data_IF_918826334432
#
_entry.id   IF_918826334432
#
_cell.length_a   1.000
_cell.length_b   1.000
_cell.length_c   1.000
_cell.angle_alpha   90.00
_cell.angle_beta   90.00
_cell.angle_gamma   90.00
#
_symmetry.space_group_name_H-M   'P 1'
#
loop_
_entity.id
_entity.type
_entity.pdbx_description
1 polymer ?
#
# COMPACT_ATOMS: atom_id res chain seq x y z
N UNK A 1 -17.98 11.52 -5.59
CA UNK A 1 -17.11 10.29 -4.85
C UNK A 1 -15.91 10.60 -4.13
N UNK A 2 -15.55 10.20 -2.78
CA UNK A 2 -14.30 10.89 -1.91
C UNK A 2 -13.66 9.29 -2.12
N UNK A 3 -12.48 9.28 -2.47
CA UNK A 3 -11.34 8.25 -2.39
C UNK A 3 -9.97 9.08 -1.96
N UNK A 4 -9.42 7.82 -0.94
CA UNK A 4 -8.24 8.05 0.07
C UNK A 4 -7.22 7.33 -0.40
N UNK A 5 -5.99 7.75 -1.22
CA UNK A 5 -5.08 7.43 -1.36
C UNK A 5 -3.71 6.92 -0.55
N UNK A 6 -3.49 6.06 0.04
CA UNK A 6 -2.57 5.88 0.95
C UNK A 6 -1.36 5.47 0.66
N UNK A 7 -0.26 5.81 0.89
CA UNK A 7 1.59 5.43 0.26
C UNK A 7 1.62 4.08 0.90
N UNK A 8 3.21 3.81 0.40
CA UNK A 8 4.21 2.69 0.72
C UNK A 8 4.82 2.79 1.86
N UNK A 9 5.89 2.34 1.95
CA UNK A 9 6.91 2.90 2.70
C UNK A 9 7.86 3.26 2.61
N UNK A 10 8.42 4.61 2.60
CA UNK A 10 9.03 5.85 2.40
C UNK A 10 8.55 6.77 1.56
N UNK A 11 7.15 6.33 0.83
CA UNK A 11 6.91 7.35 -0.10
C UNK A 11 5.92 8.01 1.16
N UNK A 12 5.35 9.53 0.40
CA UNK A 12 4.66 10.49 0.81
C UNK A 12 2.96 10.60 -0.03
N UNK A 13 2.19 11.38 0.59
CA UNK A 13 1.00 11.57 -0.52
C UNK A 13 1.49 12.22 -1.60
N UNK A 14 2.65 12.67 -1.73
CA UNK A 14 3.01 13.49 -3.15
C UNK A 14 3.17 12.26 -3.87
N UNK A 15 3.38 10.60 -3.43
CA UNK A 15 3.65 9.67 -4.67
C UNK A 15 1.81 9.83 -5.16
N UNK A 16 1.05 9.74 -5.15
CA UNK A 16 -0.12 9.76 -5.57
C UNK A 16 -0.41 10.94 -6.76
N UNK A 17 0.36 12.08 -6.96
CA UNK A 17 0.13 13.15 -7.59
C UNK A 17 -0.02 12.80 -8.67
N UNK A 18 0.98 11.68 -9.72
CA UNK A 18 0.60 11.42 -11.19
C UNK A 18 -0.65 10.84 -11.38
N UNK A 19 -1.47 9.71 -10.35
CA UNK A 19 -2.66 9.63 -10.53
C UNK A 19 -3.78 10.36 -10.44
N UNK A 20 -3.65 11.58 -9.42
CA UNK A 20 -4.77 12.32 -8.93
C UNK A 20 -4.91 13.76 -9.88
N UNK A 21 -3.55 13.78 -10.95
CA UNK A 21 -4.21 14.57 -11.83
C UNK A 21 -4.51 14.04 -13.50
N UNK A 22 -5.26 12.61 -12.70
CA UNK A 22 -5.75 12.23 -14.14
C UNK A 22 -6.94 11.93 -13.89
N UNK A 23 -7.03 12.21 -12.38
CA UNK A 23 -8.34 11.72 -12.00
C UNK A 23 -9.75 12.73 -12.49
N UNK A 24 -10.87 12.79 -13.04
CA UNK A 24 -12.06 13.63 -13.16
C UNK A 24 -12.21 14.66 -11.93
N UNK A 25 -12.83 15.40 -12.19
CA UNK A 25 -12.95 16.32 -10.74
C UNK A 25 -13.96 15.66 -9.92
N UNK A 26 -14.96 15.13 -10.36
CA UNK A 26 -15.56 14.37 -9.35
C UNK A 26 -15.39 13.51 -8.90
N UNK A 27 -14.25 13.09 -8.45
CA UNK A 27 -13.23 11.95 -7.88
C UNK A 27 -12.81 13.06 -6.97
N UNK A 28 -13.18 13.64 -5.31
CA UNK A 28 -12.20 13.38 -4.27
C UNK A 28 -11.11 12.94 -3.76
N UNK A 29 -10.34 12.77 -4.89
CA UNK A 29 -8.94 12.27 -4.43
C UNK A 29 -8.17 12.79 -3.32
N UNK A 30 -7.92 12.18 -2.10
CA UNK A 30 -7.19 12.83 -0.97
C UNK A 30 -6.05 11.84 -0.62
N UNK A 31 -4.56 12.25 -0.82
CA UNK A 31 -3.76 11.67 -0.83
C UNK A 31 -3.05 11.90 0.93
N UNK A 32 -3.16 10.82 0.94
CA UNK A 32 -2.69 11.04 2.87
C UNK A 32 -1.58 10.64 3.50
N UNK A 33 -0.29 11.19 4.16
CA UNK A 33 0.79 10.34 4.64
C UNK A 33 0.38 9.47 5.89
N UNK A 34 1.04 8.57 6.21
CA UNK A 34 1.31 7.55 7.27
C UNK A 34 1.23 7.92 8.31
N UNK A 35 0.32 8.43 9.36
CA UNK A 35 1.04 8.61 10.56
C UNK A 35 2.02 7.99 11.25
N UNK A 36 2.83 8.98 12.17
CA UNK A 36 3.99 8.02 12.43
C UNK A 36 3.80 7.90 14.21
N UNK A 37 4.27 7.23 14.54
CA UNK A 37 4.20 6.94 16.07
C UNK A 37 3.62 6.17 16.59
N UNK A 38 2.51 6.04 15.58
CA UNK A 38 1.61 4.87 16.20
C UNK A 38 1.91 3.29 15.58
N UNK A 39 1.12 2.30 16.83
CA UNK A 39 1.25 1.08 15.88
C UNK A 39 0.48 0.47 14.97
N UNK A 40 0.52 -0.24 14.29
CA UNK A 40 -0.29 -1.13 12.80
C UNK A 40 -2.00 -1.10 13.22
N UNK A 41 -2.22 -1.04 14.15
CA UNK A 41 -3.85 -1.00 13.76
C UNK A 41 -4.18 0.22 14.58
N UNK A 42 -3.65 1.17 15.31
CA UNK A 42 -3.72 2.36 15.65
C UNK A 42 -3.61 3.53 14.31
N UNK A 43 -2.27 2.88 13.48
CA UNK A 43 -2.40 3.86 12.48
C UNK A 43 -3.41 3.70 11.10
N UNK A 44 -3.82 2.40 11.01
CA UNK A 44 -5.05 2.22 10.40
C UNK A 44 -6.20 3.22 10.61
N UNK A 45 -6.90 2.94 11.89
CA UNK A 45 -7.45 3.51 12.68
C UNK A 45 -7.43 5.06 12.41
N UNK A 46 -6.37 5.68 12.64
CA UNK A 46 -5.98 7.25 12.05
C UNK A 46 -6.18 7.38 10.94
N UNK A 47 -6.30 6.50 10.18
CA UNK A 47 -5.83 6.56 8.13
C UNK A 47 -7.73 6.72 8.23
N UNK A 48 -8.46 5.78 8.82
CA UNK A 48 -9.59 5.88 8.85
C UNK A 48 -10.58 7.17 9.43
N UNK A 49 -9.86 7.70 10.71
CA UNK A 49 -10.80 8.80 10.98
C UNK A 49 -10.26 10.44 10.00
N UNK A 50 -9.06 9.91 9.25
CA UNK A 50 -8.76 11.50 8.65
C UNK A 50 -9.99 11.16 7.49
N UNK A 51 -9.87 9.81 6.83
CA UNK A 51 -10.23 9.59 5.42
C UNK A 51 -11.88 9.67 5.69
N UNK A 52 -12.77 9.21 6.81
CA UNK A 52 -13.70 9.01 6.92
C UNK A 52 -14.87 8.45 5.94
N UNK A 53 -15.59 7.97 5.19
CA UNK A 53 -16.47 7.31 4.71
C UNK A 53 -15.95 7.54 2.84
N UNK A 54 -15.35 6.32 2.61
CA UNK A 54 -14.47 6.66 1.27
C UNK A 54 -14.44 5.05 0.71
N UNK A 55 -14.04 5.40 -0.09
CA UNK A 55 -13.49 4.82 -1.05
C UNK A 55 -11.46 4.28 -0.68
N UNK A 56 -10.70 3.67 -0.33
CA UNK A 56 -9.47 3.47 0.05
C UNK A 56 -8.55 2.92 -0.47
N UNK A 57 -7.72 3.09 -0.95
CA UNK A 57 -6.96 2.97 -2.16
C UNK A 57 -5.15 2.59 -1.15
N UNK A 58 -5.32 1.93 -1.53
CA UNK A 58 -3.62 1.49 -0.70
C UNK A 58 -2.30 0.72 -1.29
N UNK A 59 -1.54 0.91 -1.37
CA UNK A 59 -0.18 0.48 -2.00
C UNK A 59 0.69 0.01 -0.81
N UNK A 60 1.04 -1.03 -0.81
CA UNK A 60 2.38 -2.36 -0.02
C UNK A 60 2.07 -2.06 0.69
N UNK A 61 2.47 -1.15 2.04
CA UNK A 61 2.52 -1.17 3.32
C UNK A 61 1.18 -0.20 3.69
N UNK A 62 0.98 0.27 2.71
CA UNK A 62 -0.54 1.69 2.69
C UNK A 62 -1.72 0.55 2.79
N UNK A 63 -1.68 -0.48 1.87
CA UNK A 63 -2.69 -1.45 1.37
C UNK A 63 -2.51 -2.37 2.38
N UNK A 64 -1.55 -2.71 3.22
CA UNK A 64 -2.04 -3.33 4.65
C UNK A 64 -2.70 -2.65 5.32
N UNK A 65 -2.33 -1.43 5.96
CA UNK A 65 -3.27 -0.81 6.66
C UNK A 65 -4.34 0.07 6.44
N UNK A 66 -5.06 -0.34 4.99
CA UNK A 66 -6.12 -0.41 4.53
C UNK A 66 -6.81 -1.39 4.72
N UNK A 67 -6.15 -2.46 4.24
CA UNK A 67 -6.89 -4.04 4.42
C UNK A 67 -7.31 -4.19 6.08
N UNK A 68 -6.48 -3.98 7.05
CA UNK A 68 -6.79 -3.14 8.43
C UNK A 68 -7.69 -2.82 8.63
N UNK A 69 -8.10 -1.40 8.17
CA UNK A 69 -9.28 -0.55 8.25
C UNK A 69 -10.42 -1.16 7.82
N UNK A 70 -10.65 -1.75 6.91
CA UNK A 70 -11.49 -2.51 6.18
C UNK A 70 -12.15 -3.82 7.12
N UNK A 71 -11.20 -4.05 7.88
CA UNK A 71 -11.30 -5.46 8.54
C UNK A 71 -12.29 -4.89 9.86
N UNK A 72 -11.95 -3.79 10.40
CA UNK A 72 -11.96 -3.48 11.95
C UNK A 72 -12.98 -2.29 11.80
N UNK A 73 -13.19 -2.17 10.42
CA UNK A 73 -14.04 -0.23 10.43
C UNK A 73 -14.61 -0.31 9.14
N UNK A 74 -15.70 -1.62 8.51
CA UNK A 74 -16.65 -2.01 7.42
C UNK A 74 -17.17 -0.54 7.44
N UNK A 75 -17.87 0.08 8.44
CA UNK A 75 -18.48 1.59 8.56
C UNK A 75 -17.95 2.73 7.93
N UNK A 76 -16.44 2.65 7.82
CA UNK A 76 -16.00 4.14 6.96
C UNK A 76 -15.55 3.31 5.19
N UNK A 77 -15.26 2.81 5.04
CA UNK A 77 -14.71 1.83 3.77
C UNK A 77 -15.86 1.37 2.94
N UNK A 78 -15.75 2.56 2.33
CA UNK A 78 -17.05 2.10 0.88
C UNK A 78 -16.95 1.57 -0.21
N UNK A 79 -15.04 0.96 -0.12
CA UNK A 79 -14.53 0.02 -0.71
C UNK A 79 -13.16 0.34 -1.24
N UNK A 80 -12.58 -0.87 -1.04
CA UNK A 80 -11.00 -1.10 -1.05
C UNK A 80 -10.18 -1.59 -1.90
N UNK A 81 -9.10 -1.04 -2.46
CA UNK A 81 -8.20 -0.87 -3.71
C UNK A 81 -6.95 -1.47 -3.24
N UNK A 82 -6.35 -2.38 -3.26
CA UNK A 82 -5.05 -2.69 -2.57
C UNK A 82 -4.34 -2.80 -3.86
N UNK A 83 -3.42 -1.91 -4.20
CA UNK A 83 -2.38 -2.66 -5.11
C UNK A 83 -0.79 -3.02 -4.73
N UNK A 84 -0.49 -4.01 -4.91
CA UNK A 84 1.02 -4.82 -4.48
C UNK A 84 0.70 -4.97 -3.17
N UNK A 85 -0.21 -5.26 -2.43
CA UNK A 85 0.14 -5.49 -1.05
C UNK A 85 -0.79 -7.03 -0.92
N UNK A 86 -0.40 -7.64 1.10
CA UNK A 86 -0.71 -8.45 1.37
C UNK A 86 -1.19 -9.04 2.40
N UNK A 87 -2.38 -9.88 3.09
CA UNK A 87 -2.78 -9.78 4.18
C UNK A 87 -1.78 -9.65 5.26
N UNK A 88 0.04 -10.02 5.25
CA UNK A 88 0.84 -10.41 5.97
C UNK A 88 1.41 -11.40 5.35
N UNK A 89 2.44 -12.27 6.83
CA UNK A 89 3.32 -13.24 6.77
C UNK A 89 2.22 -14.15 7.48
N UNK A 90 1.50 -15.24 7.04
CA UNK A 90 1.07 -16.31 7.19
C UNK A 90 2.23 -17.52 8.41
N UNK A 91 3.28 -17.66 8.09
CA UNK A 91 3.92 -18.90 8.19
C UNK A 91 4.93 -18.12 9.41
N UNK A 92 5.04 -18.50 10.62
CA UNK A 92 5.66 -17.83 11.75
C UNK A 92 6.78 -17.56 11.70
N UNK A 93 7.95 -18.45 11.48
CA UNK A 93 9.48 -18.85 10.80
C UNK A 93 9.76 -17.59 9.88
N UNK A 94 9.10 -17.54 8.87
CA UNK A 94 8.86 -16.25 7.85
C UNK A 94 9.01 -14.91 8.01
N UNK A 95 7.88 -14.87 9.40
CA UNK A 95 7.70 -13.37 9.76
C UNK A 95 8.68 -12.97 10.63
N UNK A 96 9.39 -13.88 11.85
CA UNK A 96 10.21 -13.56 12.13
C UNK A 96 11.62 -13.23 11.77
N UNK A 97 12.04 -14.23 10.31
CA UNK A 97 12.73 -14.09 9.58
C UNK A 97 12.55 -12.20 8.95
N UNK A 98 11.83 -12.45 8.71
CA UNK A 98 11.29 -10.67 8.27
C UNK A 98 11.47 -9.46 8.96
N UNK A 99 11.02 -9.86 10.29
CA UNK A 99 11.49 -8.74 11.45
C UNK A 99 12.63 -8.28 11.72
N UNK A 100 13.21 -9.36 11.50
CA UNK A 100 15.27 -9.65 11.58
C UNK A 100 15.70 -8.57 10.61
N UNK A 101 15.19 -8.98 8.69
CA UNK A 101 15.41 -8.16 8.10
C UNK A 101 15.09 -7.03 8.73
N UNK A 102 13.81 -6.39 8.72
CA UNK A 102 13.82 -5.29 9.10
C UNK A 102 13.97 -4.30 10.28
N UNK A 103 14.79 -4.99 11.05
CA UNK A 103 15.32 -4.66 12.31
C UNK A 103 16.87 -4.13 11.28
N UNK A 104 17.58 -4.82 10.89
CA UNK A 104 18.65 -4.71 9.93
C UNK A 104 19.14 -3.66 9.23
N UNK A 105 17.59 -3.51 8.35
CA UNK A 105 17.61 -2.06 7.35
C UNK A 105 16.67 -0.92 8.62
N UNK A 106 16.63 -1.13 9.80
CA UNK A 106 16.27 -0.24 10.77
C UNK A 106 17.76 0.41 11.46
N UNK A 107 18.71 -0.87 11.62
CA UNK A 107 19.83 -0.59 12.52
C UNK A 107 20.97 0.13 10.85
N UNK A 108 20.99 -0.20 9.61
CA UNK A 108 21.54 0.61 8.57
C UNK A 108 21.28 2.37 8.47
N UNK A 109 19.49 2.22 8.54
CA UNK A 109 19.17 3.53 8.03
C UNK A 109 19.76 4.30 9.64
N UNK A 110 19.80 4.01 11.14
CA UNK A 110 20.19 5.04 12.34
C UNK A 110 21.85 5.49 11.70
N UNK A 111 22.72 3.95 11.33
CA UNK A 111 24.29 4.45 10.86
C UNK A 111 24.16 5.35 9.33
N UNK A 112 23.51 4.99 9.00
CA UNK A 112 24.14 5.71 7.31
C UNK A 112 23.08 6.88 6.86
N UNK A 113 22.20 7.25 7.96
CA UNK A 113 21.55 8.41 7.21
C UNK A 113 20.30 8.06 5.97
N UNK A 114 19.55 8.82 5.70
CA UNK A 114 18.11 8.77 5.30
C UNK A 114 18.80 8.50 3.47
N UNK A 115 19.75 9.43 3.40
CA UNK A 115 20.24 9.32 1.89
C UNK A 115 20.73 7.76 1.33
N UNK A 116 21.18 7.66 2.36
CA UNK A 116 22.05 6.31 2.04
C UNK A 116 21.22 4.85 2.25
N UNK A 117 20.04 5.38 2.95
CA UNK A 117 19.21 4.37 2.78
C UNK A 117 18.53 4.03 2.21
N UNK A 118 17.70 5.29 1.38
CA UNK A 118 16.86 5.71 0.23
C UNK A 118 17.43 5.20 -0.87
N UNK A 119 18.39 5.33 -1.02
CA UNK A 119 19.84 4.73 -2.44
C UNK A 119 19.52 3.61 -2.17
N UNK A 120 19.85 2.58 -1.39
CA UNK A 120 19.85 1.14 -1.32
C UNK A 120 18.38 0.54 -1.32
N UNK A 121 17.47 0.88 -0.77
CA UNK A 121 15.93 1.27 -0.91
C UNK A 121 15.86 0.68 -1.92
N UNK A 122 15.56 1.87 -2.80
CA UNK A 122 15.39 2.12 -4.50
C UNK A 122 16.29 0.99 -5.62
N UNK A 123 17.46 0.67 -5.04
CA UNK A 123 18.10 -0.76 -5.49
C UNK A 123 17.59 -2.00 -5.04
N UNK A 124 16.52 -2.01 -4.78
CA UNK A 124 16.17 -3.40 -4.44
C UNK A 124 15.67 -3.87 -5.53
N UNK A 125 15.82 -5.87 -6.09
CA UNK A 125 14.75 -6.07 -6.72
C UNK A 125 13.93 -5.70 -7.20
N UNK A 126 12.99 -5.27 -6.07
CA UNK A 126 11.22 -5.19 -6.32
C UNK A 126 11.19 -3.75 -6.45
N UNK A 127 12.14 -3.04 -7.03
CA UNK A 127 11.87 -1.36 -7.85
C UNK A 127 12.40 -2.09 -9.13
N UNK A 128 13.10 -2.91 -9.42
CA UNK A 128 13.80 -2.70 -10.89
C UNK A 128 13.06 -2.14 -12.21
N UNK A 129 11.86 -2.33 -12.26
CA UNK A 129 10.99 -1.37 -13.27
C UNK A 129 10.65 -0.52 -13.10
N UNK A 130 10.61 0.23 -11.64
CA UNK A 130 10.35 1.44 -11.60
C UNK A 130 11.33 2.49 -12.29
N UNK A 131 11.23 3.46 -13.28
CA UNK A 131 11.62 4.42 -13.69
C UNK A 131 12.00 5.12 -12.68
N UNK A 132 13.96 5.68 -12.68
CA UNK A 132 14.60 6.73 -11.84
C UNK A 132 13.44 7.66 -11.20
N UNK A 133 13.40 8.47 -12.59
CA UNK A 133 12.63 9.70 -12.44
C UNK A 133 10.79 9.68 -11.86
N UNK A 134 10.06 8.87 -11.67
CA UNK A 134 9.08 8.45 -11.35
C UNK A 134 9.32 7.61 -9.60
N UNK A 135 10.45 7.58 -9.46
CA UNK A 135 10.70 7.23 -8.00
C UNK A 135 10.63 8.16 -6.62
N UNK A 136 10.70 9.36 -6.86
CA UNK A 136 9.98 10.53 -6.25
C UNK A 136 11.25 10.93 -4.87
N UNK A 137 12.48 10.48 -5.54
CA UNK A 137 13.83 10.65 -4.21
C UNK A 137 13.56 11.69 -3.70
N UNK A 138 13.11 12.69 -4.56
CA UNK A 138 13.00 14.16 -3.47
C UNK A 138 12.29 14.28 -2.59
N UNK A 139 10.58 13.69 -2.80
CA UNK A 139 9.74 14.39 -1.91
C UNK A 139 10.04 13.03 -0.69
N UNK A 140 10.61 11.85 -1.18
CA UNK A 140 11.08 10.79 0.12
C UNK A 140 11.65 11.47 0.73
N UNK A 141 13.10 11.86 0.71
CA UNK A 141 13.72 12.39 1.37
C UNK A 141 13.38 13.76 2.11
N UNK A 142 12.30 14.45 1.76
CA UNK A 142 11.58 15.80 2.15
C UNK A 142 10.84 15.12 3.25
N UNK A 143 10.11 14.34 3.01
CA UNK A 143 8.81 13.45 3.98
C UNK A 143 9.09 12.72 5.20
N UNK A 144 10.37 12.46 5.32
CA UNK A 144 11.14 11.07 6.03
C UNK A 144 12.13 11.75 6.88
N UNK A 145 12.84 10.60 7.79
CA UNK A 145 13.39 10.82 9.11
C UNK A 145 13.92 9.92 9.02
N UNK A 146 15.59 9.20 9.08
CA UNK A 146 15.46 8.37 10.07
C UNK A 146 15.00 7.84 11.30
N UNK A 147 14.03 8.25 12.02
CA UNK A 147 13.06 8.09 13.33
C UNK A 147 11.86 7.43 12.32
N UNK A 148 10.99 8.01 11.79
CA UNK A 148 9.68 8.02 10.89
C UNK A 148 10.08 6.46 10.26
N UNK A 149 11.52 6.30 9.28
CA UNK A 149 11.68 5.33 8.57
C UNK A 149 11.80 4.28 9.63
N UNK A 150 12.73 4.46 10.80
CA UNK A 150 12.96 2.93 11.75
C UNK A 150 11.63 2.85 12.34
N UNK A 151 10.65 3.95 12.53
CA UNK A 151 9.40 3.50 13.60
C UNK A 151 8.77 2.47 12.21
N UNK A 152 8.85 2.84 10.92
CA UNK A 152 7.64 1.95 10.03
C UNK A 152 8.61 0.34 9.72
N UNK A 153 9.60 0.58 9.78
CA UNK A 153 10.22 -1.01 9.61
C UNK A 153 10.10 -1.77 11.13
N UNK A 154 10.04 -1.30 12.22
CA UNK A 154 9.65 -1.77 13.12
C UNK A 154 8.67 -2.05 13.98
N UNK A 155 7.56 -1.09 13.85
CA UNK A 155 6.17 -1.53 13.74
C UNK A 155 5.25 -1.60 12.38
N UNK A 156 5.27 -0.86 11.55
CA UNK A 156 4.67 -0.96 10.44
C UNK A 156 4.93 -2.38 9.32
N UNK A 157 6.29 -2.45 9.43
CA UNK A 157 7.01 -3.85 8.89
C UNK A 157 5.92 -5.03 8.53
N UNK A 158 6.09 -5.79 7.51
CA UNK A 158 5.38 -7.02 7.66
C UNK A 158 5.85 -8.02 8.24
N UNK A 159 6.98 -8.52 9.30
CA UNK A 159 7.28 -8.87 9.83
C UNK A 159 6.45 -8.41 10.94
N UNK A 160 6.15 -7.51 11.55
CA UNK A 160 5.33 -7.37 13.06
C UNK A 160 3.91 -6.86 12.72
N UNK A 161 3.34 -6.95 11.70
CA UNK A 161 2.12 -7.28 11.44
C UNK A 161 1.57 -8.87 11.66
N UNK A 162 0.80 -8.67 12.44
CA UNK A 162 -0.32 -10.27 12.41
C UNK A 162 -0.81 -10.26 11.29
N UNK A 163 -1.02 -11.70 10.78
CA UNK A 163 -1.57 -12.00 9.48
C UNK A 163 -3.27 -11.84 9.33
N UNK A 164 -3.92 -11.64 8.45
CA UNK A 164 -4.76 -11.51 8.59
C UNK A 164 -5.55 -12.01 7.16
N UNK A 165 -4.84 -13.33 6.88
CA UNK A 165 -5.50 -14.40 5.85
C UNK A 165 -6.60 -14.73 6.45
N UNK A 166 -6.72 -15.35 7.65
CA UNK A 166 -8.08 -16.05 8.01
C UNK A 166 -9.17 -14.89 8.56
N UNK A 167 -8.69 -13.64 8.12
CA UNK A 167 -10.23 -12.30 8.27
C UNK A 167 -10.62 -12.04 7.06
N UNK A 168 -9.63 -12.74 5.82
CA UNK A 168 -10.24 -11.95 4.65
C UNK A 168 -11.84 -12.66 4.32
N UNK A 169 -11.94 -13.62 4.41
CA UNK A 169 -13.78 -14.26 4.62
C UNK A 169 -14.52 -13.56 5.35
N UNK A 170 -14.02 -12.37 6.13
CA UNK A 170 -14.94 -11.12 6.83
C UNK A 170 -14.92 -9.91 6.37
N UNK A 171 -14.72 -9.59 4.87
CA UNK A 171 -14.54 -8.59 4.51
C UNK A 171 -15.83 -7.84 3.72
N UNK A 172 -16.29 -6.92 4.10
CA UNK A 172 -17.59 -6.75 3.79
C UNK A 172 -17.87 -5.53 3.12
N UNK A 173 -17.05 -4.51 2.28
CA UNK A 173 -16.41 -4.09 1.47
C UNK A 173 -16.26 -4.73 0.00
N UNK A 174 -16.59 -4.10 -0.85
CA UNK A 174 -15.93 -4.60 -2.27
C UNK A 174 -14.84 -4.27 -2.70
N UNK A 175 -14.01 -5.70 -2.86
CA UNK A 175 -12.29 -5.71 -2.58
C UNK A 175 -12.00 -5.95 -4.32
N UNK A 176 -10.83 -5.24 -4.14
CA UNK A 176 -10.10 -5.12 -5.35
C UNK A 176 -8.69 -5.16 -5.54
N UNK A 177 -7.68 -6.74 -5.31
CA UNK A 177 -6.57 -6.72 -5.32
C UNK A 177 -6.00 -6.26 -6.98
N UNK A 178 -4.74 -5.45 -7.14
CA UNK A 178 -3.96 -5.51 -8.18
C UNK A 178 -2.43 -5.67 -7.81
N UNK A 179 -2.52 -6.30 -9.35
CA UNK A 179 -1.17 -6.17 -8.78
C UNK A 179 -0.30 -5.71 -10.64
N UNK A 180 1.42 -5.30 -10.43
CA UNK A 180 1.73 -5.29 -12.22
C UNK A 180 2.16 -6.68 -12.28
N UNK A 181 2.06 -6.90 -13.98
CA UNK A 181 2.39 -8.37 -14.69
C UNK A 181 4.03 -8.60 -14.45
N UNK A 182 4.78 -7.89 -13.94
CA UNK A 182 5.96 -8.18 -13.79
C UNK A 182 6.80 -8.16 -12.23
N UNK A 183 5.30 -7.72 -11.31
CA UNK A 183 5.93 -8.40 -9.56
C UNK A 183 5.11 -9.98 -9.39
N UNK A 184 5.39 -11.00 -9.94
CA UNK A 184 4.73 -12.33 -9.79
C UNK A 184 4.45 -12.63 -8.45
N UNK A 185 5.26 -12.54 -7.73
CA UNK A 185 4.66 -12.55 -5.88
C UNK A 185 3.36 -11.83 -5.81
N UNK A 186 3.51 -10.57 -5.85
CA UNK A 186 2.00 -9.88 -5.73
C UNK A 186 0.61 -10.44 -6.50
N UNK A 187 1.44 -10.80 -7.73
CA UNK A 187 0.51 -11.72 -9.19
C UNK A 187 -0.40 -12.82 -8.15
N UNK A 188 0.62 -13.66 -7.63
CA UNK A 188 -0.20 -14.97 -6.84
C UNK A 188 -0.67 -14.55 -5.70
N UNK A 189 -0.40 -13.72 -4.54
CA UNK A 189 -0.96 -13.19 -3.71
C UNK A 189 -2.26 -12.29 -4.18
N UNK A 190 -2.40 -11.54 -4.82
CA UNK A 190 -3.82 -10.91 -5.80
C UNK A 190 -4.60 -12.14 -5.81
N UNK A 191 -4.17 -13.06 -6.12
CA UNK A 191 -5.33 -14.07 -6.40
C UNK A 191 -5.22 -15.09 -5.32
N UNK A 192 -4.54 -15.20 -5.02
CA UNK A 192 -4.57 -16.04 -3.39
C UNK A 192 -5.54 -15.04 -2.29
N UNK A 193 -5.30 -13.59 -2.07
CA UNK A 193 -6.74 -13.26 -1.73
C UNK A 193 -7.89 -13.52 -2.24
N UNK A 194 -8.16 -13.01 -3.52
CA UNK A 194 -8.85 -13.18 -4.52
C UNK A 194 -10.02 -14.58 -3.95
N UNK A 195 -9.33 -15.40 -4.11
CA UNK A 195 -10.30 -16.44 -3.79
C UNK A 195 -10.40 -16.84 -2.75
N UNK A 196 -9.77 -16.48 -1.52
CA UNK A 196 -10.27 -16.49 0.08
C UNK A 196 -11.53 -15.11 0.61
N UNK A 197 -10.97 -14.04 -0.34
CA UNK A 197 -12.44 -13.14 -0.40
C UNK A 197 -13.76 -14.24 -0.94
N UNK A 198 -13.87 -14.75 -1.89
CA UNK A 198 -15.21 -15.11 -2.35
C UNK A 198 -14.94 -15.09 -4.07
N UNK A 199 -15.58 -16.13 -4.81
CA UNK A 199 -15.53 -16.53 -6.21
C UNK A 199 -16.18 -15.17 -6.65
N UNK A 200 -16.59 -14.14 -6.50
CA UNK A 200 -17.01 -13.10 -7.33
C UNK A 200 -15.59 -11.81 -7.24
N UNK A 201 -14.75 -12.17 -6.37
CA UNK A 201 -13.68 -11.28 -6.70
C UNK A 201 -12.95 -11.97 -7.52
N UNK A 202 -12.31 -10.94 -8.80
CA UNK A 202 -11.47 -11.11 -9.49
C UNK A 202 -10.14 -9.76 -9.38
N UNK A 203 -8.96 -10.84 -9.14
CA UNK A 203 -7.25 -9.49 -9.15
C UNK A 203 -7.62 -8.71 -10.87
N UNK A 204 -6.95 -7.86 -10.49
CA UNK A 204 -6.73 -6.80 -11.63
C UNK A 204 -5.07 -6.94 -12.17
N UNK A 205 -5.03 -7.35 -13.08
CA UNK A 205 -2.98 -7.19 -13.35
C UNK A 205 -2.61 -6.14 -14.35
N UNK A 206 -2.30 -4.97 -14.14
CA UNK A 206 -1.50 -3.82 -14.64
C UNK A 206 -0.46 -4.54 -15.71
N UNK A 207 -0.60 -4.28 -16.65
CA UNK A 207 0.59 -5.21 -17.87
C UNK A 207 1.55 -4.17 -17.81
N UNK A 208 2.79 -4.86 -18.00
CA UNK A 208 4.23 -4.01 -18.02
C UNK A 208 4.36 -3.09 -16.62
N UNK A 209 3.81 -3.60 -15.55
CA UNK A 209 3.95 -2.92 -14.56
C UNK A 209 4.82 -4.03 -13.31
N UNK A 210 5.82 -3.13 -12.58
CA UNK A 210 6.11 -4.20 -11.20
C UNK A 210 5.66 -3.92 -10.33
N UNK A 211 6.29 -3.53 -9.11
CA UNK A 211 5.65 -3.53 -7.69
C UNK A 211 4.61 -2.34 -7.58
N UNK A 212 5.83 -0.49 -8.05
CA UNK A 212 4.94 0.45 -8.24
C UNK A 212 3.74 0.89 -8.72
N UNK A 213 3.08 -0.01 -9.26
CA UNK A 213 2.16 0.24 -10.38
C UNK A 213 1.43 1.61 -10.15
N UNK A 214 1.35 2.49 -9.36
CA UNK A 214 0.62 4.03 -9.36
C UNK A 214 1.93 4.65 -9.72
N UNK A 215 3.30 4.37 -9.49
CA UNK A 215 4.14 5.46 -10.18
C UNK A 215 5.04 4.85 -11.66
N UNK A 216 4.75 3.58 -11.84
CA UNK A 216 5.43 3.23 -13.03
C UNK A 216 4.25 3.30 -13.92
N UNK A 217 2.87 3.21 -13.88
CA UNK A 217 2.05 3.52 -14.86
C UNK A 217 0.38 4.04 -14.30
N UNK A 218 0.76 5.44 -13.99
CA UNK A 218 -0.11 6.32 -13.14
C UNK A 218 -1.52 6.30 -14.47
N UNK A 219 -1.06 6.11 -15.74
CA UNK A 219 -2.45 6.38 -16.42
C UNK A 219 -3.37 5.52 -16.37
N UNK A 220 -3.16 3.75 -16.21
CA UNK A 220 -3.48 2.57 -16.20
C UNK A 220 -4.11 2.46 -14.58
N UNK A 221 -3.41 3.07 -13.74
CA UNK A 221 -3.64 3.55 -12.49
C UNK A 221 -5.31 3.97 -12.86
N UNK A 222 -5.06 5.75 -12.76
CA UNK A 222 -6.51 6.58 -12.66
C UNK A 222 -7.25 5.26 -13.70
N UNK A 223 -7.14 5.28 -14.62
CA UNK A 223 -8.40 4.52 -15.25
C UNK A 223 -8.68 3.48 -14.60
N UNK A 224 -8.38 2.42 -13.90
CA UNK A 224 -8.77 1.71 -12.50
C UNK A 224 -9.83 2.08 -12.24
N UNK A 225 -9.28 3.10 -11.11
CA UNK A 225 -9.48 3.91 -10.15
C UNK A 225 -10.92 4.52 -10.72
N UNK A 226 -11.28 5.43 -12.08
CA UNK A 226 -12.45 5.74 -12.53
C UNK A 226 -13.68 4.96 -12.47
N UNK A 227 -13.47 3.52 -12.98
CA UNK A 227 -14.04 2.04 -13.17
C UNK A 227 -14.40 1.73 -11.92
N UNK A 228 -13.61 1.21 -10.43
CA UNK A 228 -13.61 1.05 -9.55
C UNK A 228 -15.35 2.18 -8.88
N UNK A 229 -15.00 3.49 -9.25
CA UNK A 229 -15.88 4.43 -8.58
C UNK A 229 -17.49 4.40 -9.78
N UNK A 230 -17.18 3.95 -11.13
CA UNK A 230 -18.36 3.79 -11.48
C UNK A 230 -19.11 2.40 -10.84
N UNK A 231 -17.82 1.57 -10.85
CA UNK A 231 -18.93 0.44 -10.48
C UNK A 231 -19.78 0.37 -8.99
N UNK A 232 -19.34 1.11 -8.48
CA UNK A 232 -19.75 1.63 -6.96
C UNK A 232 -20.71 2.82 -7.10
N UNK A 233 -21.11 3.04 -7.78
CA UNK A 233 -22.44 4.30 -8.10
C UNK A 233 -23.67 3.90 -9.15
N UNK A 234 -23.41 2.85 -9.86
CA UNK A 234 -24.09 1.96 -10.80
C UNK A 234 -24.87 1.05 -10.08
#
# INVERSE_FOLDING_TARGET
MRMVLVPGFTQTAAAWDPVRARLPAEIEAVAVDVPTGLGFVETAAAIGDVGGHAVYVGYSMGGRLCLRLALDRPDVVRGLVLLSASPGIADDAERAARREADEKLALEAERDGIDAFLDRWLRQPLFATLPPDAAGLEARRAGNTVATLTHALRVLGAGAQEPLWDRLPDLEPPFLPVAGTLDEKYVDLAFEMAARVGPDVHPVLCGGSGHAVHLENPEATAALLRRVVHDLTS
#
